data_IF_032696502282
#
_entry.id   IF_032696502282
#
_cell.length_a   1.000
_cell.length_b   1.000
_cell.length_c   1.000
_cell.angle_alpha   90.00
_cell.angle_beta   90.00
_cell.angle_gamma   90.00
#
_symmetry.space_group_name_H-M   'P 1'
#
loop_
_entity.id
_entity.type
_entity.pdbx_description
1 polymer ?
#
# COMPACT_ATOMS: atom_id res chain seq x y z
N UNK A 1 -5.32 -9.94 11.25
CA UNK A 1 -5.72 -8.81 11.53
C UNK A 1 -6.48 -8.57 12.31
N UNK A 2 -6.74 -7.83 13.08
CA UNK A 2 -7.67 -7.10 13.72
C UNK A 2 -8.68 -5.53 13.48
N UNK A 3 -7.23 -5.07 12.90
CA UNK A 3 -8.03 -3.72 12.11
C UNK A 3 -6.94 -3.27 10.79
N UNK A 4 -7.66 -2.23 9.87
CA UNK A 4 -7.57 -1.70 8.65
C UNK A 4 -8.79 -0.55 8.30
N UNK A 5 -7.94 0.41 7.82
CA UNK A 5 -8.25 1.19 7.82
C UNK A 5 -8.37 2.36 5.83
N UNK A 6 -8.44 2.37 5.08
CA UNK A 6 -8.47 3.08 3.85
C UNK A 6 -8.23 4.81 4.02
N UNK A 7 -7.15 4.87 3.42
CA UNK A 7 -6.43 6.16 3.60
C UNK A 7 -5.96 6.65 2.39
N UNK A 8 -5.67 8.22 2.54
CA UNK A 8 -5.09 8.96 1.21
C UNK A 8 -4.11 9.90 1.78
N UNK A 9 -2.87 9.54 0.71
CA UNK A 9 -1.50 10.37 1.08
C UNK A 9 -1.65 11.66 1.00
N UNK A 10 -1.81 12.65 1.99
CA UNK A 10 -1.62 13.99 1.73
C UNK A 10 0.14 14.47 0.85
N UNK A 11 0.82 14.45 2.17
CA UNK A 11 2.24 14.20 1.88
C UNK A 11 3.52 13.91 2.91
N UNK A 12 4.27 14.66 3.20
CA UNK A 12 4.98 14.11 4.31
C UNK A 12 5.60 15.55 4.90
N UNK A 13 5.86 15.85 6.10
CA UNK A 13 6.57 16.85 7.16
C UNK A 13 7.00 16.03 8.57
N UNK A 14 7.78 16.64 9.34
CA UNK A 14 8.51 16.49 10.47
C UNK A 14 7.91 17.22 11.49
N UNK A 15 7.84 16.48 12.32
CA UNK A 15 7.13 16.87 13.98
C UNK A 15 8.69 16.71 15.14
N UNK A 16 8.52 17.55 15.81
CA UNK A 16 9.66 17.92 17.21
C UNK A 16 9.27 16.82 18.31
N UNK A 17 9.99 15.88 19.31
CA UNK A 17 9.41 15.89 20.72
C UNK A 17 9.84 16.73 21.02
N UNK A 18 9.41 16.53 22.34
CA UNK A 18 9.78 16.86 23.72
C UNK A 18 11.81 17.38 23.86
N UNK A 19 11.79 15.97 23.34
CA UNK A 19 13.76 16.07 23.44
C UNK A 19 14.38 17.05 22.39
N UNK A 20 13.49 17.68 21.24
CA UNK A 20 14.00 18.66 20.25
C UNK A 20 14.36 17.61 19.28
N UNK A 21 13.72 16.05 19.39
CA UNK A 21 14.34 15.29 18.23
C UNK A 21 13.64 15.66 16.72
N UNK A 22 13.90 15.55 15.87
CA UNK A 22 13.29 15.77 14.29
C UNK A 22 12.58 13.91 14.37
N UNK A 23 11.40 14.45 14.21
CA UNK A 23 10.59 12.99 13.49
C UNK A 23 9.66 13.08 12.23
N UNK A 24 10.65 12.60 10.90
CA UNK A 24 9.98 13.07 9.94
C UNK A 24 8.40 11.58 9.69
N UNK A 25 7.70 12.33 9.11
CA UNK A 25 6.20 11.50 9.35
C UNK A 25 5.19 12.05 7.62
N UNK A 26 4.71 10.98 7.38
CA UNK A 26 3.87 11.19 6.06
C UNK A 26 2.36 11.25 6.97
N UNK A 27 1.81 12.18 6.85
CA UNK A 27 0.11 12.73 6.71
C UNK A 27 -0.67 11.83 5.98
N UNK A 28 -1.70 10.83 6.55
CA UNK A 28 -2.85 10.23 5.73
C UNK A 28 -3.80 10.91 6.51
N UNK A 29 -5.19 11.21 5.53
CA UNK A 29 -6.11 11.50 5.36
C UNK A 29 -7.17 10.06 5.36
N UNK A 30 -7.88 10.02 6.56
CA UNK A 30 -8.83 8.64 6.70
C UNK A 30 -9.78 8.50 7.32
N UNK A 31 -10.53 9.75 6.46
CA UNK A 31 -11.97 9.74 7.05
C UNK A 31 -13.09 9.28 6.15
N UNK A 32 -14.55 8.86 7.04
CA UNK A 32 -15.38 8.27 6.61
C UNK A 32 -15.10 7.32 5.87
N UNK A 33 -14.74 5.38 6.31
CA UNK A 33 -14.49 4.69 5.89
C UNK A 33 -15.67 3.70 5.55
N UNK A 34 -16.54 3.52 5.11
CA UNK A 34 -17.58 2.89 5.29
C UNK A 34 -17.52 1.29 5.36
N UNK A 35 -18.26 0.98 5.37
CA UNK A 35 -18.70 -0.88 5.05
C UNK A 35 -19.52 -0.86 4.28
N UNK A 36 -19.27 -1.52 3.07
CA UNK A 36 -19.77 -1.99 2.20
C UNK A 36 -20.54 -3.02 2.01
N UNK A 37 -19.70 -4.14 2.39
CA UNK A 37 -20.32 -5.41 2.68
C UNK A 37 -19.19 -6.32 3.78
N UNK A 38 -20.04 -7.04 4.31
CA UNK A 38 -19.12 -8.50 4.87
C UNK A 38 -19.33 -9.34 4.00
N UNK A 39 -18.41 -10.18 3.65
CA UNK A 39 -18.21 -11.33 3.15
C UNK A 39 -18.10 -12.48 4.79
N UNK A 40 -18.65 -13.81 4.38
CA UNK A 40 -18.61 -14.84 5.45
C UNK A 40 -18.08 -16.09 4.48
N UNK A 41 -17.59 -17.09 5.36
CA UNK A 41 -17.22 -18.50 5.16
C UNK A 41 -18.37 -18.73 4.47
N UNK A 42 -19.48 -18.59 4.53
CA UNK A 42 -20.71 -19.61 4.00
C UNK A 42 -21.15 -19.33 2.63
N UNK A 43 -20.64 -17.92 2.77
CA UNK A 43 -21.63 -17.16 1.25
C UNK A 43 -20.63 -16.99 0.13
N UNK A 44 -19.23 -16.71 0.71
CA UNK A 44 -17.99 -16.47 -0.16
C UNK A 44 -16.55 -17.33 0.06
N UNK A 45 -16.58 -18.09 1.17
CA UNK A 45 -15.73 -19.11 1.35
C UNK A 45 -14.65 -18.07 2.11
N UNK A 46 -14.70 -17.30 2.78
CA UNK A 46 -13.67 -16.59 3.91
C UNK A 46 -14.41 -15.49 4.22
N UNK A 47 -13.33 -14.81 5.39
CA UNK A 47 -14.09 -13.61 6.48
C UNK A 47 -13.43 -12.38 5.66
N UNK A 48 -14.07 -11.35 5.04
CA UNK A 48 -13.60 -10.16 5.03
C UNK A 48 -14.46 -9.22 4.66
N UNK A 49 -13.94 -7.67 5.50
CA UNK A 49 -14.90 -6.36 5.42
C UNK A 49 -14.12 -6.04 4.14
N UNK A 50 -15.65 -5.50 3.22
CA UNK A 50 -15.47 -4.47 2.47
C UNK A 50 -15.70 -3.16 2.43
N UNK A 51 -14.59 -2.43 2.47
CA UNK A 51 -14.38 -0.89 2.82
C UNK A 51 -14.12 -0.11 1.38
N UNK A 52 -15.30 0.81 1.88
CA UNK A 52 -15.30 2.26 1.00
C UNK A 52 -14.87 3.29 1.61
N UNK A 53 -13.79 4.09 0.63
CA UNK A 53 -13.00 5.47 0.96
C UNK A 53 -13.25 6.63 -0.39
N UNK A 54 -13.79 7.82 0.28
CA UNK A 54 -13.71 8.76 -0.57
C UNK A 54 -14.90 8.98 -1.78
N UNK A 55 -15.70 10.14 -1.41
CA UNK A 55 -16.56 10.17 -2.40
C UNK A 55 -16.40 10.43 -3.82
N UNK A 56 -17.29 10.23 -4.87
CA UNK A 56 -17.57 10.37 -6.15
C UNK A 56 -19.11 10.42 -6.61
N UNK A 57 -19.19 11.83 -7.36
CA UNK A 57 -19.77 11.96 -8.03
C UNK A 57 -20.82 10.86 -8.45
N UNK A 58 -21.84 10.87 -8.33
CA UNK A 58 -22.86 9.78 -8.60
C UNK A 58 -23.00 9.54 -10.57
N UNK A 59 -22.63 10.82 -11.14
CA UNK A 59 -22.57 10.63 -12.72
C UNK A 59 -21.18 9.79 -13.55
N UNK A 60 -19.94 9.60 -12.22
CA UNK A 60 -18.96 9.09 -12.55
C UNK A 60 -18.67 7.44 -12.61
N UNK A 61 -20.12 6.95 -11.91
CA UNK A 61 -20.17 5.67 -11.45
C UNK A 61 -21.18 5.10 -12.55
N UNK A 62 -20.61 4.03 -12.67
CA UNK A 62 -21.19 2.74 -13.34
C UNK A 62 -22.34 2.07 -12.93
N UNK A 63 -23.88 1.60 -13.71
CA UNK A 63 -24.82 1.13 -13.07
C UNK A 63 -24.87 0.02 -12.46
N UNK A 64 -23.95 -1.26 -12.59
CA UNK A 64 -23.25 -2.55 -11.57
C UNK A 64 -22.98 -1.64 -10.23
N UNK A 65 -21.75 -0.38 -10.43
CA UNK A 65 -21.39 0.01 -9.16
C UNK A 65 -22.60 0.70 -8.19
N UNK A 66 -23.70 1.39 -8.92
CA UNK A 66 -24.60 2.05 -8.50
C UNK A 66 -25.52 1.23 -7.64
N UNK A 67 -26.23 -0.33 -8.49
CA UNK A 67 -26.20 -1.22 -7.53
C UNK A 67 -25.67 -2.20 -6.16
N UNK A 68 -24.40 -1.96 -6.45
CA UNK A 68 -23.58 -2.29 -5.50
C UNK A 68 -23.63 -1.49 -4.13
N UNK A 69 -23.64 -0.08 -4.33
CA UNK A 69 -23.59 1.11 -3.12
C UNK A 69 -25.22 0.99 -3.27
N UNK A 70 -26.09 0.98 -3.63
CA UNK A 70 -27.52 1.03 -3.15
C UNK A 70 -28.00 -0.26 -2.27
N UNK A 71 -27.68 -1.21 -2.56
CA UNK A 71 -27.32 -2.31 -1.61
C UNK A 71 -26.51 -2.36 -0.29
N UNK A 72 -26.01 -1.36 -0.21
CA UNK A 72 -25.36 -1.09 1.30
C UNK A 72 -25.98 0.05 1.71
N UNK A 73 -26.64 0.78 1.26
CA UNK A 73 -27.22 1.60 1.40
C UNK A 73 -26.76 3.22 1.70
N UNK A 74 -25.42 3.24 1.05
CA UNK A 74 -24.11 4.68 1.29
C UNK A 74 -24.30 5.13 -0.34
N UNK A 75 -23.57 6.22 -0.39
CA UNK A 75 -23.18 6.91 -1.05
C UNK A 75 -22.12 6.20 -1.86
N UNK A 76 -22.12 6.71 -3.44
CA UNK A 76 -20.93 6.13 -4.13
C UNK A 76 -19.13 6.41 -4.06
N UNK A 77 -19.03 5.53 -3.29
CA UNK A 77 -17.35 5.70 -3.26
C UNK A 77 -15.81 5.44 -4.26
N UNK A 78 -15.01 6.20 -4.18
CA UNK A 78 -14.22 6.04 -5.43
C UNK A 78 -12.88 4.72 -4.89
N UNK A 79 -12.62 4.51 -4.06
CA UNK A 79 -11.83 2.96 -3.99
C UNK A 79 -12.04 2.73 -2.74
N UNK A 80 -12.45 1.17 -3.37
CA UNK A 80 -13.46 -0.31 -2.59
C UNK A 80 -11.71 -1.00 -2.34
N UNK A 81 -11.40 -1.54 -1.02
CA UNK A 81 -10.91 -2.94 -1.20
C UNK A 81 -11.57 -3.59 0.21
N UNK A 82 -10.62 -5.13 0.11
CA UNK A 82 -11.47 -6.26 0.92
C UNK A 82 -10.35 -5.76 2.22
N UNK A 83 -10.49 -6.51 3.29
CA UNK A 83 -9.96 -6.53 4.47
C UNK A 83 -10.11 -7.75 5.01
N UNK A 84 -9.16 -8.77 5.12
CA UNK A 84 -9.71 -10.43 5.63
C UNK A 84 -9.30 -9.94 7.01
N UNK A 85 -9.81 -9.97 7.81
CA UNK A 85 -10.05 -9.60 9.52
C UNK A 85 -10.40 -11.07 10.33
N UNK A 86 -10.20 -11.22 11.11
CA UNK A 86 -10.30 -12.11 12.04
C UNK A 86 -11.53 -12.24 12.23
N UNK A 87 -12.38 -11.70 12.55
CA UNK A 87 -13.83 -11.11 13.23
C UNK A 87 -14.44 -10.06 12.38
N UNK A 88 -15.05 -10.61 11.21
CA UNK A 88 -15.67 -9.51 10.10
C UNK A 88 -17.09 -9.81 10.94
N UNK A 89 -17.46 -10.35 11.78
CA UNK A 89 -18.93 -9.99 12.31
C UNK A 89 -19.30 -8.95 13.23
N UNK A 90 -18.15 -8.13 13.26
CA UNK A 90 -18.25 -7.48 14.93
C UNK A 90 -18.78 -6.05 13.89
N UNK A 91 -18.56 -5.95 12.56
CA UNK A 91 -18.75 -4.80 11.34
C UNK A 91 -20.51 -5.09 11.14
N UNK A 92 -20.96 -3.93 10.69
CA UNK A 92 -22.59 -3.86 9.96
C UNK A 92 -22.03 -3.35 8.92
N UNK A 93 -23.11 -3.26 7.63
CA UNK A 93 -22.89 -2.90 6.65
C UNK A 93 -23.87 -1.42 6.76
N UNK A 94 -22.86 -0.39 6.18
CA UNK A 94 -23.25 0.99 6.61
C UNK A 94 -22.50 1.84 8.09
N UNK A 95 -21.71 0.99 8.27
CA UNK A 95 -20.97 1.53 9.88
C UNK A 95 -19.30 2.33 8.52
N UNK A 96 -19.50 3.66 9.45
CA UNK A 96 -18.16 4.28 9.37
C UNK A 96 -17.14 4.15 10.65
N UNK A 97 -16.05 3.56 9.63
CA UNK A 97 -14.61 3.53 10.77
C UNK A 97 -14.02 4.64 10.32
N UNK A 98 -13.56 5.85 11.61
CA UNK A 98 -12.72 6.56 11.53
C UNK A 98 -11.15 6.19 11.81
N UNK A 99 -10.49 7.08 12.22
CA UNK A 99 -9.06 6.76 12.57
C UNK A 99 -8.44 6.50 14.09
N UNK A 100 -9.36 6.64 14.88
CA UNK A 100 -9.95 6.08 16.44
C UNK A 100 -9.49 5.06 16.39
N UNK A 101 -9.91 4.04 15.47
CA UNK A 101 -9.49 2.61 15.85
C UNK A 101 -7.75 2.46 16.02
N UNK A 102 -6.95 3.51 15.40
CA UNK A 102 -5.31 3.19 15.75
C UNK A 102 -5.13 4.20 17.20
N UNK A 103 -4.37 4.13 17.78
CA UNK A 103 -3.72 4.39 18.74
C UNK A 103 -1.91 5.21 18.43
N UNK A 104 -1.53 6.22 19.09
CA UNK A 104 -0.45 6.56 19.12
C UNK A 104 0.50 5.05 19.60
N UNK A 105 1.44 5.26 19.16
CA UNK A 105 2.52 4.56 19.19
C UNK A 105 2.59 3.06 18.73
N UNK A 106 1.72 2.54 18.01
CA UNK A 106 0.68 1.43 17.23
C UNK A 106 1.98 1.50 16.28
N UNK A 107 2.30 -0.01 15.92
CA UNK A 107 3.07 -0.42 14.86
C UNK A 107 1.54 -0.86 13.54
N UNK A 108 1.91 -0.51 12.62
CA UNK A 108 0.97 -0.62 11.21
C UNK A 108 1.99 -0.95 9.71
N UNK A 109 1.47 -1.34 8.93
CA UNK A 109 1.75 -1.77 8.16
C UNK A 109 1.39 -1.18 6.91
N UNK A 110 1.84 -0.39 6.03
CA UNK A 110 0.62 0.60 5.31
C UNK A 110 1.01 -0.44 3.79
N UNK A 111 -0.04 -0.48 3.01
CA UNK A 111 0.02 -1.51 1.53
C UNK A 111 -0.12 0.69 0.46
N UNK A 112 0.56 0.62 -0.29
CA UNK A 112 0.29 1.42 -1.56
C UNK A 112 1.25 1.22 -2.91
N UNK A 113 0.01 2.07 -4.04
CA UNK A 113 1.00 1.79 -5.09
C UNK A 113 2.08 2.40 -5.33
N UNK A 114 3.58 2.20 -5.45
CA UNK A 114 4.45 2.94 -5.57
C UNK A 114 4.58 3.56 -6.84
N UNK A 115 5.33 4.65 -6.82
CA UNK A 115 5.85 5.87 -7.91
C UNK A 115 6.10 4.84 -9.53
N UNK A 116 5.21 4.95 -10.57
CA UNK A 116 5.71 4.65 -11.86
C UNK A 116 7.05 5.05 -12.12
N UNK A 117 7.95 4.50 -12.53
CA UNK A 117 9.24 4.82 -13.12
C UNK A 117 9.39 4.75 -14.58
N UNK A 118 8.39 4.53 -15.12
CA UNK A 118 8.09 3.77 -16.64
C UNK A 118 9.34 2.42 -17.04
N UNK A 119 9.65 2.54 -17.97
CA UNK A 119 10.68 1.59 -18.50
C UNK A 119 11.88 1.78 -18.02
N UNK A 120 13.12 1.03 -17.42
CA UNK A 120 14.09 0.99 -16.81
C UNK A 120 14.93 0.56 -17.32
N UNK A 121 16.37 0.72 -17.03
CA UNK A 121 17.50 -0.77 -17.58
C UNK A 121 18.08 -1.20 -16.38
N UNK A 122 18.94 -2.62 -16.55
CA UNK A 122 19.41 -3.08 -15.60
C UNK A 122 19.96 -2.36 -14.29
N UNK A 123 20.71 -1.28 -15.19
CA UNK A 123 21.11 -0.55 -13.49
C UNK A 123 20.50 0.19 -12.83
N UNK A 124 19.38 0.95 -13.10
CA UNK A 124 18.50 1.64 -12.31
C UNK A 124 16.88 0.09 -11.53
N UNK A 125 17.06 -0.41 -12.27
CA UNK A 125 15.95 -1.73 -12.08
C UNK A 125 16.12 -2.58 -10.91
N UNK A 126 17.63 -2.72 -11.24
CA UNK A 126 18.28 -4.36 -10.56
C UNK A 126 19.81 -3.94 -9.99
N UNK A 127 19.94 -2.55 -9.66
CA UNK A 127 21.25 -2.09 -9.57
C UNK A 127 22.59 -2.83 -10.38
N UNK A 128 22.51 -2.90 -10.98
CA UNK A 128 23.72 -4.01 -11.89
C UNK A 128 24.44 -2.65 -12.12
N UNK A 129 26.07 -3.06 -11.95
CA UNK A 129 27.50 -2.04 -12.20
C UNK A 129 27.40 -1.72 -13.60
N UNK A 130 27.64 -1.08 -13.95
CA UNK A 130 28.17 -0.13 -15.33
C UNK A 130 29.57 -0.90 -15.70
N UNK A 131 29.45 -1.31 -17.32
CA UNK A 131 30.69 -1.39 -17.79
C UNK A 131 31.85 -0.27 -17.81
N UNK A 132 33.10 -0.99 -18.21
CA UNK A 132 34.17 0.15 -18.47
C UNK A 132 33.87 1.59 -19.19
N UNK A 133 34.34 2.53 -18.88
CA UNK A 133 33.80 3.80 -19.49
C UNK A 133 34.61 4.48 -19.91
N UNK A 134 36.21 3.81 -20.23
CA UNK A 134 37.41 4.13 -20.82
C UNK A 134 38.02 2.83 -21.66
N UNK A 135 39.37 2.88 -21.78
CA UNK A 135 40.16 1.58 -22.13
C UNK A 135 39.35 1.19 -23.98
N UNK A 136 38.76 2.03 -24.82
CA UNK A 136 38.16 1.73 -25.76
C UNK A 136 37.01 0.56 -25.95
N UNK A 137 36.31 0.67 -24.16
CA UNK A 137 34.73 0.28 -24.34
C UNK A 137 33.66 0.17 -24.84
N UNK A 138 32.92 -0.71 -25.71
CA UNK A 138 32.22 -0.37 -26.15
C UNK A 138 30.71 -0.69 -25.04
N UNK A 139 30.63 -1.48 -24.24
CA UNK A 139 29.40 -2.00 -23.27
C UNK A 139 30.16 -1.31 -22.28
N UNK A 140 28.98 -0.02 -22.40
CA UNK A 140 28.72 0.78 -20.74
C UNK A 140 27.80 0.54 -19.57
N UNK A 141 26.81 0.32 -20.53
CA UNK A 141 25.16 -0.07 -19.62
C UNK A 141 24.51 -1.14 -20.03
N UNK A 142 24.96 -2.10 -20.75
CA UNK A 142 24.16 -3.01 -21.46
C UNK A 142 24.30 -4.19 -20.00
N UNK A 143 23.13 -5.23 -20.12
CA UNK A 143 23.11 -6.44 -19.11
C UNK A 143 24.01 -7.18 -19.05
N UNK A 144 25.11 -7.39 -20.49
CA UNK A 144 25.74 -8.77 -20.56
C UNK A 144 25.41 -9.93 -20.91
N UNK A 145 26.16 -10.95 -20.48
CA UNK A 145 25.49 -12.07 -21.12
C UNK A 145 23.99 -12.72 -20.42
N UNK A 146 23.20 -13.38 -20.99
CA UNK A 146 21.88 -13.81 -19.98
C UNK A 146 22.27 -15.48 -19.75
N UNK A 147 23.55 -15.59 -20.28
CA UNK A 147 23.96 -16.78 -19.63
C UNK A 147 24.37 -18.02 -20.64
N UNK A 148 24.54 -19.34 -20.51
CA UNK A 148 25.37 -20.13 -21.52
C UNK A 148 23.84 -20.55 -21.81
N UNK A 149 23.95 -21.92 -23.15
CA UNK A 149 23.18 -22.66 -23.28
C UNK A 149 22.75 -23.84 -22.24
N UNK A 150 22.28 -23.76 -21.64
CA UNK A 150 21.70 -25.02 -20.54
C UNK A 150 21.34 -26.21 -21.41
N UNK A 151 22.13 -26.98 -21.39
CA UNK A 151 21.39 -28.49 -22.41
C UNK A 151 20.10 -28.85 -23.35
N UNK A 152 20.48 -28.50 -24.76
CA UNK A 152 19.46 -28.58 -25.32
C UNK A 152 19.32 -28.02 -26.51
N UNK A 153 18.87 -28.72 -27.63
CA UNK A 153 18.23 -27.94 -28.65
C UNK A 153 17.15 -26.84 -28.19
N UNK A 154 17.78 -25.70 -28.30
CA UNK A 154 17.17 -23.96 -27.96
C UNK A 154 17.14 -23.49 -26.85
N UNK A 155 18.58 -23.29 -26.52
CA UNK A 155 18.69 -22.51 -25.06
C UNK A 155 17.96 -21.56 -25.07
N UNK A 156 17.66 -21.13 -23.70
CA UNK A 156 16.48 -20.15 -23.33
C UNK A 156 17.20 -19.50 -22.42
N UNK A 157 16.74 -18.59 -21.96
CA UNK A 157 16.81 -17.51 -21.06
C UNK A 157 15.93 -18.06 -19.79
N UNK A 158 17.14 -18.30 -18.52
CA UNK A 158 15.88 -19.22 -17.20
C UNK A 158 14.81 -17.44 -16.34
N UNK A 159 13.72 -18.49 -16.52
CA UNK A 159 12.88 -17.94 -15.74
C UNK A 159 13.45 -16.83 -14.46
N UNK A 160 12.30 -15.68 -14.36
CA UNK A 160 13.35 -14.46 -13.40
C UNK A 160 14.63 -13.95 -13.59
N UNK A 161 15.32 -14.13 -14.94
CA UNK A 161 16.31 -13.12 -15.31
C UNK A 161 16.19 -11.91 -14.68
N UNK A 162 17.09 -11.11 -14.61
CA UNK A 162 16.75 -10.21 -13.89
C UNK A 162 17.05 -8.86 -15.68
N UNK A 163 16.50 -8.37 -16.39
CA UNK A 163 16.10 -7.62 -16.91
C UNK A 163 15.76 -6.28 -17.19
N UNK A 164 15.86 -5.77 -18.49
CA UNK A 164 15.39 -4.39 -18.20
C UNK A 164 13.63 -4.19 -18.32
N UNK A 165 13.09 -3.53 -18.35
CA UNK A 165 11.43 -3.83 -18.03
C UNK A 165 10.49 -2.80 -17.29
N UNK A 166 9.88 -2.67 -17.04
CA UNK A 166 8.66 -1.65 -16.78
C UNK A 166 8.99 -1.78 -15.18
N UNK A 167 9.36 -0.34 -14.30
CA UNK A 167 9.66 -0.47 -12.78
C UNK A 167 8.62 0.23 -12.19
N UNK A 168 8.10 0.33 -10.99
CA UNK A 168 7.05 0.97 -10.01
C UNK A 168 5.91 0.57 -10.85
N UNK A 169 4.83 1.21 -10.08
CA UNK A 169 3.69 0.95 -10.31
C UNK A 169 3.14 -0.16 -9.93
N UNK A 170 3.78 -0.84 -8.95
CA UNK A 170 3.71 -2.11 -8.60
C UNK A 170 3.04 -1.82 -6.49
N UNK A 171 2.58 -2.72 -6.31
CA UNK A 171 1.57 -2.78 -4.57
C UNK A 171 3.02 -3.23 -3.56
N UNK A 172 2.99 -2.50 -3.56
CA UNK A 172 4.08 -2.42 -1.97
C UNK A 172 3.66 -2.35 -0.88
N UNK A 173 3.67 -3.25 0.18
CA UNK A 173 3.85 -3.15 1.48
C UNK A 173 4.74 -2.35 2.37
N UNK A 174 5.16 -1.26 3.52
CA UNK A 174 5.87 -1.06 3.96
C UNK A 174 5.51 -1.12 5.32
N UNK A 175 6.42 -1.99 6.02
CA UNK A 175 6.11 -3.19 7.53
C UNK A 175 6.58 -2.66 8.67
N UNK A 176 6.16 -2.21 9.79
CA UNK A 176 6.57 -2.05 10.86
C UNK A 176 6.71 0.00 11.16
N UNK A 177 5.79 0.27 10.23
CA UNK A 177 5.67 1.95 10.90
C UNK A 177 4.85 2.59 12.29
N UNK A 178 5.62 3.34 12.86
CA UNK A 178 5.22 3.32 14.17
C UNK A 178 4.04 4.61 13.59
N UNK A 179 2.59 4.68 14.44
CA UNK A 179 1.76 5.57 14.30
C UNK A 179 2.24 6.66 15.18
N UNK A 180 2.96 8.21 15.05
CA UNK A 180 3.31 8.89 16.19
C UNK A 180 1.88 9.38 16.39
N UNK A 181 0.72 10.12 15.74
CA UNK A 181 -0.13 10.80 16.10
C UNK A 181 -1.47 10.78 15.28
N UNK A 182 -2.39 10.59 16.01
CA UNK A 182 -3.98 10.51 15.22
C UNK A 182 -4.51 11.52 15.85
N UNK A 183 -5.16 12.46 14.78
CA UNK A 183 -6.14 13.32 15.03
C UNK A 183 -7.39 13.14 14.18
N UNK A 184 -8.76 12.81 15.21
CA UNK A 184 -9.85 12.61 15.08
C UNK A 184 -10.76 13.71 14.39
N UNK A 185 -10.46 15.34 14.90
CA UNK A 185 -11.11 15.83 14.25
C UNK A 185 -10.94 16.27 12.67
N UNK A 186 -9.35 15.87 12.49
CA UNK A 186 -8.98 16.33 10.83
C UNK A 186 -9.30 14.98 10.44
N UNK A 187 -9.79 13.62 11.13
CA UNK A 187 -9.20 12.48 10.49
C UNK A 187 -7.45 12.33 9.59
N UNK A 188 -7.24 12.52 10.49
CA UNK A 188 -5.55 12.03 9.77
C UNK A 188 -4.52 11.71 10.71
N UNK A 189 -3.76 10.55 9.75
CA UNK A 189 -3.06 9.59 11.08
C UNK A 189 -1.64 10.56 10.43
N UNK A 190 -0.62 10.56 11.38
CA UNK A 190 0.71 11.10 11.49
C UNK A 190 1.31 9.54 11.64
N UNK A 191 2.29 9.12 10.20
CA UNK A 191 2.95 7.86 10.43
C UNK A 191 4.91 8.20 10.79
N UNK A 192 5.13 7.94 10.95
CA UNK A 192 6.89 7.74 11.13
C UNK A 192 7.60 7.36 9.83
N UNK A 193 8.30 8.35 8.99
CA UNK A 193 8.66 7.85 7.57
C UNK A 193 8.13 7.80 6.55
N UNK A 194 8.32 6.75 5.47
CA UNK A 194 7.80 6.96 4.46
C UNK A 194 6.92 6.06 3.83
N UNK A 195 5.53 6.32 3.31
CA UNK A 195 5.22 5.48 2.62
C UNK A 195 5.13 5.39 0.87
N UNK A 196 4.00 4.00 0.71
CA UNK A 196 4.43 4.21 -1.16
C UNK A 196 3.83 5.14 -1.48
N UNK A 197 3.63 5.36 -2.85
CA UNK A 197 3.15 5.88 -3.49
C UNK A 197 3.42 7.74 -3.88
N UNK A 198 2.79 8.22 -4.77
CA UNK A 198 2.39 9.93 -4.86
C UNK A 198 1.79 10.69 -3.82
N UNK A 199 1.61 11.83 -3.52
CA UNK A 199 0.66 12.57 -3.01
C UNK A 199 -0.95 12.72 -3.70
N UNK A 200 -1.66 12.53 -2.80
CA UNK A 200 -3.06 11.83 -3.32
C UNK A 200 -3.34 10.43 -3.62
N UNK A 201 -2.14 9.22 -3.39
CA UNK A 201 -2.45 8.18 -3.83
C UNK A 201 -3.31 7.39 -2.77
N UNK A 202 -4.05 6.07 -2.70
CA UNK A 202 -4.44 5.65 -1.88
C UNK A 202 -3.26 4.43 -1.13
N UNK A 203 -3.85 4.60 -0.01
CA UNK A 203 -3.10 3.36 0.45
C UNK A 203 -4.37 3.35 1.67
N UNK A 204 -3.66 1.63 1.94
CA UNK A 204 -4.44 0.82 3.23
C UNK A 204 -3.40 1.19 4.52
N UNK A 205 -4.09 1.34 5.29
CA UNK A 205 -3.65 0.97 6.57
C UNK A 205 -4.13 -0.39 7.67
N UNK A 206 -2.91 -1.01 8.07
CA UNK A 206 -3.59 -2.48 8.76
C UNK A 206 -2.75 -2.54 9.98
N UNK A 207 -2.94 -3.43 10.91
CA UNK A 207 -2.04 -4.23 11.74
C UNK A 207 -0.59 -4.64 11.01
N UNK A 208 0.06 -4.39 11.60
CA UNK A 208 1.58 -5.28 11.67
C UNK A 208 1.46 -6.67 11.97
N UNK A 209 2.09 -7.42 10.53
CA UNK A 209 2.15 -8.88 10.41
C UNK A 209 3.08 -8.93 11.35
N UNK A 210 3.77 -8.51 11.98
CA UNK A 210 5.44 -8.53 12.40
C UNK A 210 5.39 -7.74 13.72
N UNK A 211 4.57 -8.29 15.22
CA UNK A 211 4.71 -7.13 16.32
C UNK A 211 6.05 -7.36 16.88
N UNK A 212 6.69 -6.59 17.54
CA UNK A 212 7.76 -6.41 18.30
C UNK A 212 8.02 -7.15 18.96
N UNK A 213 9.54 -7.21 19.14
CA UNK A 213 9.48 -7.99 20.50
C UNK A 213 8.86 -7.50 21.55
N UNK A 214 7.97 -7.69 22.05
CA UNK A 214 7.45 -7.09 23.62
C UNK A 214 8.70 -7.34 24.50
N UNK A 215 8.78 -6.19 24.72
CA UNK A 215 10.13 -6.03 25.78
C UNK A 215 9.90 -6.53 26.99
N UNK A 216 10.24 -7.81 27.24
CA UNK A 216 10.52 -8.65 28.21
C UNK A 216 10.56 -7.93 29.43
N UNK A 217 9.56 -7.11 30.14
CA UNK A 217 9.87 -6.51 31.46
C UNK A 217 9.82 -7.66 32.60
#
# INVERSE_FOLDING_TARGET
MSKAILGRKLGMTQIFTEEGKVVPVTVVESGNNVVLQNKTVENDGYNAVQLGFGEVKEKKVNKPQKGHFAKAGVSPVKFIREMRLADASEYKVGDSLGVDIFAAGELVDVVGTSKGKGFAGGIKRHNFARGPMGHGSKSHREPGSTGAMISGPGGRVLKGKKLPGRMGGERVTVQRLTVVRVDADRNLILIKGAIPGPKKGFVVIKDTVKPGKQAKN
#
